data_IF_428542829680
#
_entry.id   IF_428542829680
#
_cell.length_a   1.000
_cell.length_b   1.000
_cell.length_c   1.000
_cell.angle_alpha   90.00
_cell.angle_beta   90.00
_cell.angle_gamma   90.00
#
_symmetry.space_group_name_H-M   'P 1'
#
loop_
_entity.id
_entity.type
_entity.pdbx_description
1 polymer ?
#
# COMPACT_ATOMS: atom_id res chain seq x y z
N UNK A 1 24.61 3.63 -9.34
CA UNK A 1 24.18 2.45 -8.57
C UNK A 1 22.73 2.85 -8.31
N UNK A 2 21.20 2.68 -8.83
CA UNK A 2 19.82 3.00 -8.24
C UNK A 2 19.43 2.81 -9.47
N UNK A 3 17.59 2.88 -9.62
CA UNK A 3 16.75 3.10 -10.32
C UNK A 3 16.46 4.36 -10.96
N UNK A 4 16.74 3.76 -12.22
CA UNK A 4 16.22 5.24 -13.05
C UNK A 4 14.90 5.81 -12.96
N UNK A 5 14.19 5.12 -12.68
CA UNK A 5 12.61 5.64 -12.58
C UNK A 5 11.70 4.17 -12.22
N UNK A 6 10.54 5.03 -11.88
CA UNK A 6 9.34 3.80 -10.79
C UNK A 6 9.35 2.55 -12.01
N UNK A 7 9.35 2.23 -13.63
CA UNK A 7 9.46 1.67 -14.21
C UNK A 7 10.40 0.52 -14.26
N UNK A 8 11.61 1.18 -13.66
CA UNK A 8 12.36 0.42 -13.65
C UNK A 8 12.89 -0.53 -12.19
N UNK A 9 12.24 0.06 -11.14
CA UNK A 9 12.14 -0.25 -9.88
C UNK A 9 11.52 -1.62 -9.79
N UNK A 10 10.14 -1.30 -10.76
CA UNK A 10 9.16 -2.19 -11.01
C UNK A 10 9.42 -3.45 -11.51
N UNK A 11 10.52 -3.56 -12.05
CA UNK A 11 11.58 -4.83 -13.06
C UNK A 11 11.56 -5.91 -12.16
N UNK A 12 11.79 -5.57 -10.64
CA UNK A 12 11.80 -6.64 -9.83
C UNK A 12 10.65 -6.90 -8.87
N UNK A 13 10.05 -8.59 -9.64
CA UNK A 13 8.58 -9.21 -8.78
C UNK A 13 8.52 -9.01 -7.28
N UNK A 14 9.38 -8.70 -6.81
CA UNK A 14 9.04 -7.89 -4.88
C UNK A 14 9.20 -6.57 -5.20
N UNK A 15 9.21 -5.81 -5.76
CA UNK A 15 8.84 -4.65 -5.70
C UNK A 15 7.43 -4.31 -5.80
N UNK A 16 6.64 -3.85 -5.39
CA UNK A 16 5.03 -3.37 -5.43
C UNK A 16 4.64 -2.08 -5.00
N UNK A 17 4.62 -1.18 -6.12
CA UNK A 17 3.62 0.35 -5.89
C UNK A 17 2.24 0.00 -4.78
N UNK A 18 2.40 0.53 -3.83
CA UNK A 18 0.91 0.36 -3.00
C UNK A 18 0.16 2.04 -3.01
N UNK A 19 0.68 2.78 -4.17
CA UNK A 19 0.28 4.08 -4.19
C UNK A 19 -1.20 4.09 -4.88
N UNK A 20 -2.30 5.50 -5.18
CA UNK A 20 -2.97 5.82 -5.84
C UNK A 20 -2.43 5.76 -7.15
N UNK A 21 -3.05 5.98 -8.41
CA UNK A 21 -3.20 6.02 -9.82
C UNK A 21 -2.46 7.33 -9.65
N UNK A 22 -1.29 7.75 -10.59
CA UNK A 22 -0.29 8.28 -10.80
C UNK A 22 0.10 8.76 -12.27
N UNK A 23 -0.58 7.78 -12.93
CA UNK A 23 0.08 7.39 -14.25
C UNK A 23 0.20 8.81 -15.19
N UNK A 24 -0.66 9.66 -14.87
CA UNK A 24 -0.86 10.97 -15.76
C UNK A 24 0.72 11.74 -15.61
N UNK A 25 1.45 11.51 -14.26
CA UNK A 25 2.83 11.97 -13.74
C UNK A 25 3.54 11.50 -13.28
N UNK A 26 3.58 10.15 -13.52
CA UNK A 26 5.10 9.09 -13.28
C UNK A 26 3.82 7.64 -13.88
N UNK A 27 5.08 8.01 -15.19
CA UNK A 27 4.78 6.08 -15.97
C UNK A 27 4.94 4.70 -14.95
N UNK A 28 3.93 4.12 -15.00
CA UNK A 28 4.31 2.88 -14.16
C UNK A 28 3.24 2.62 -12.52
N UNK A 29 3.04 3.89 -12.15
CA UNK A 29 2.68 4.64 -11.21
C UNK A 29 0.84 4.05 -11.05
N UNK A 30 0.39 3.01 -11.62
CA UNK A 30 -0.76 2.35 -11.76
C UNK A 30 -1.35 2.01 -10.30
N UNK A 31 -2.79 2.50 -10.34
CA UNK A 31 -3.45 2.40 -8.86
C UNK A 31 -3.45 1.18 -8.21
N UNK A 32 -3.04 1.42 -6.95
CA UNK A 32 -2.95 0.05 -6.05
C UNK A 32 -4.07 -0.44 -5.36
N UNK A 33 -4.71 -1.78 -5.32
CA UNK A 33 -5.83 -2.41 -4.55
C UNK A 33 -5.37 -1.70 -3.24
N UNK A 34 -4.22 -1.52 -2.97
CA UNK A 34 -3.25 -1.03 -1.50
C UNK A 34 -3.39 0.51 -1.46
N UNK A 35 -4.10 1.44 -2.18
CA UNK A 35 -4.00 2.30 -2.37
C UNK A 35 -4.78 3.05 -1.07
N UNK A 36 -4.47 3.90 0.11
CA UNK A 36 -4.76 4.45 0.61
C UNK A 36 -6.15 5.46 0.18
N UNK A 37 -7.38 5.16 0.46
CA UNK A 37 -8.14 6.60 0.42
C UNK A 37 -8.60 7.17 0.70
N UNK A 38 -8.10 7.44 2.14
CA UNK A 38 -8.67 8.79 2.58
C UNK A 38 -6.96 10.07 2.62
N UNK A 39 -7.90 11.09 2.73
CA UNK A 39 -6.92 12.43 2.04
C UNK A 39 -6.39 12.95 2.92
N UNK A 40 -5.19 13.03 3.20
CA UNK A 40 -4.29 13.45 4.28
C UNK A 40 -4.26 14.90 4.96
N UNK A 41 -4.71 16.15 3.61
CA UNK A 41 -4.93 17.18 3.62
C UNK A 41 -6.04 17.19 4.74
N UNK A 42 -7.23 16.98 4.61
CA UNK A 42 -8.43 16.29 5.49
C UNK A 42 -8.48 16.20 6.36
N UNK A 43 -7.24 14.94 6.84
CA UNK A 43 -7.41 14.62 8.19
C UNK A 43 -5.99 14.84 9.02
N UNK A 44 -5.32 14.68 8.21
CA UNK A 44 -3.82 14.70 8.76
C UNK A 44 -3.10 13.55 8.23
N UNK A 45 -1.68 13.25 8.19
CA UNK A 45 -0.83 12.06 8.16
C UNK A 45 -1.48 10.59 8.73
N UNK A 46 -0.66 11.24 10.07
CA UNK A 46 -0.83 10.25 11.32
C UNK A 46 -2.24 9.47 11.54
N UNK A 47 -3.65 9.99 11.46
CA UNK A 47 -5.10 10.02 11.64
C UNK A 47 -5.27 9.35 9.94
N UNK A 48 -4.96 9.66 8.68
CA UNK A 48 -4.88 8.77 7.23
C UNK A 48 -4.63 7.50 7.87
N UNK A 49 -2.99 7.18 8.35
CA UNK A 49 -2.49 5.88 8.57
C UNK A 49 -3.33 5.20 9.50
N UNK A 50 -3.83 5.50 10.47
CA UNK A 50 -4.75 4.74 11.30
C UNK A 50 -6.20 4.78 11.22
N UNK A 51 -6.97 5.22 9.98
CA UNK A 51 -7.92 4.90 9.68
C UNK A 51 -7.33 4.27 8.22
N UNK A 52 -6.88 3.97 7.58
CA UNK A 52 -6.22 3.31 6.76
C UNK A 52 -5.96 1.80 7.28
N UNK A 53 -5.31 1.29 8.10
CA UNK A 53 -5.26 0.02 9.30
C UNK A 53 -6.70 -0.41 9.80
N UNK A 54 -7.45 0.39 9.94
CA UNK A 54 -8.89 0.52 10.74
C UNK A 54 -9.56 -0.35 9.33
N UNK A 55 -9.78 0.38 8.08
CA UNK A 55 -10.22 0.12 6.89
C UNK A 55 -9.32 -1.19 6.19
N UNK A 56 -8.28 -1.17 6.15
CA UNK A 56 -7.98 -2.78 5.87
C UNK A 56 -8.65 -3.82 6.57
N UNK A 57 -8.86 -3.82 8.01
CA UNK A 57 -8.86 -4.67 8.82
C UNK A 57 -10.40 -5.02 8.87
N UNK A 58 -11.03 -3.88 8.51
CA UNK A 58 -12.77 -3.92 8.96
C UNK A 58 -13.30 -3.78 7.54
N UNK A 59 -13.04 -3.69 6.61
CA UNK A 59 -13.91 -3.55 5.60
C UNK A 59 -14.07 -4.90 4.62
N UNK A 60 -15.33 -5.14 4.45
CA UNK A 60 -15.83 -6.92 3.82
C UNK A 60 -16.18 -6.74 2.39
N UNK A 61 -15.46 -5.48 1.30
CA UNK A 61 -15.77 -4.82 0.25
C UNK A 61 -14.57 -6.19 -0.47
N UNK A 62 -14.89 -7.04 -1.06
CA UNK A 62 -14.60 -8.05 -1.76
C UNK A 62 -13.97 -7.28 -3.39
N UNK A 63 -12.60 -7.48 -3.91
CA UNK A 63 -11.81 -7.33 -4.83
C UNK A 63 -12.26 -8.44 -5.85
N UNK A 64 -11.48 -7.68 -7.16
CA UNK A 64 -11.73 -9.04 -8.36
C UNK A 64 -10.65 -9.87 -8.24
N UNK A 65 -10.19 -10.39 -7.05
CA UNK A 65 -9.46 -11.39 -6.98
C UNK A 65 -10.30 -12.19 -6.19
N UNK A 66 -11.61 -12.09 -5.46
CA UNK A 66 -12.89 -12.25 -4.65
C UNK A 66 -12.55 -12.65 -3.28
N UNK A 67 -11.76 -11.53 -2.69
CA UNK A 67 -10.97 -11.19 -0.85
C UNK A 67 -10.99 -10.05 -0.92
N UNK A 68 -10.88 -9.78 0.51
CA UNK A 68 -10.69 -8.96 0.90
C UNK A 68 -9.77 -7.58 1.02
N UNK A 69 -9.32 -6.69 1.18
CA UNK A 69 -7.96 -6.27 1.41
C UNK A 69 -7.15 -7.05 2.28
N UNK A 70 -7.85 -7.01 3.34
CA UNK A 70 -6.91 -8.19 4.80
C UNK A 70 -6.69 -9.47 4.02
N UNK A 71 -7.72 -10.13 3.49
CA UNK A 71 -7.08 -11.67 3.35
C UNK A 71 -6.34 -11.59 2.83
N UNK A 72 -5.92 -10.52 1.31
CA UNK A 72 -5.36 -10.47 0.50
C UNK A 72 -3.37 -9.86 1.24
N UNK A 73 -3.41 -9.57 2.38
CA UNK A 73 -2.22 -9.56 3.31
C UNK A 73 -1.06 -10.46 2.55
N UNK A 74 -1.47 -11.77 2.75
CA UNK A 74 0.02 -12.54 2.39
C UNK A 74 0.44 -12.31 1.11
N UNK A 75 -0.17 -11.72 0.58
CA UNK A 75 0.11 -10.79 -1.24
C UNK A 75 1.54 -10.11 -0.83
N UNK A 76 1.62 -9.43 0.04
CA UNK A 76 3.06 -8.73 0.73
C UNK A 76 3.87 -8.94 1.55
N UNK A 77 3.45 -10.00 1.69
CA UNK A 77 4.61 -10.89 2.13
C UNK A 77 6.06 -10.64 1.59
N UNK A 78 6.84 -10.69 2.06
CA UNK A 78 8.50 -10.56 1.49
C UNK A 78 8.50 -9.34 0.49
N UNK A 79 7.74 -8.50 0.23
CA UNK A 79 7.38 -7.64 -0.67
C UNK A 79 8.45 -6.60 -0.02
N UNK A 80 8.71 -5.20 -1.04
CA UNK A 80 9.32 -3.95 -0.74
C UNK A 80 8.10 -3.24 -1.42
N UNK A 81 7.78 -2.49 -0.26
CA UNK A 81 6.37 -1.78 -0.91
C UNK A 81 6.94 -0.12 -0.99
N UNK A 82 6.27 0.26 -2.08
CA UNK A 82 6.25 1.76 -2.66
C UNK A 82 5.78 2.86 -2.73
N UNK A 83 5.77 3.58 -1.93
CA UNK A 83 4.50 4.97 -1.77
C UNK A 83 5.68 6.26 -2.06
N UNK A 84 4.70 7.41 -2.37
CA UNK A 84 5.27 8.74 -2.46
C UNK A 84 5.61 9.32 -1.02
N UNK A 85 4.85 8.51 0.10
CA UNK A 85 4.72 8.96 1.17
C UNK A 85 6.02 8.74 2.22
N UNK A 86 6.45 7.51 1.88
CA UNK A 86 7.88 7.23 2.51
C UNK A 86 9.06 8.33 2.56
N UNK A 87 9.94 8.24 3.18
CA UNK A 87 10.22 7.83 4.31
C UNK A 87 9.30 7.93 5.71
N UNK A 88 8.54 9.06 5.68
CA UNK A 88 7.47 9.27 7.03
C UNK A 88 7.26 8.38 7.33
N UNK A 89 6.11 8.32 8.26
CA UNK A 89 4.70 7.32 8.31
C UNK A 89 3.69 7.65 7.61
N UNK A 90 3.29 6.49 7.51
CA UNK A 90 2.48 5.92 5.63
C UNK A 90 1.30 5.42 5.80
N UNK A 91 1.05 4.98 4.43
CA UNK A 91 -0.08 3.23 4.90
C UNK A 91 0.56 2.36 4.77
N UNK A 92 1.68 2.33 3.77
CA UNK A 92 2.43 0.56 3.81
C UNK A 92 3.21 0.52 5.28
N UNK A 93 3.20 1.25 5.93
CA UNK A 93 3.64 1.14 7.69
C UNK A 93 2.09 -0.08 7.93
N UNK A 94 1.19 0.61 8.34
CA UNK A 94 -0.12 0.30 8.22
C UNK A 94 -0.28 -1.29 7.76
N UNK A 95 -0.28 -1.32 6.56
CA UNK A 95 0.37 -2.82 6.07
C UNK A 95 1.30 -4.12 6.36
N UNK A 96 2.52 -3.53 6.91
CA UNK A 96 3.51 -4.18 7.69
C UNK A 96 2.85 -4.53 9.05
N UNK A 97 2.22 -3.56 9.77
CA UNK A 97 1.98 -3.71 10.76
C UNK A 97 1.03 -4.78 11.27
N UNK A 98 -0.15 -5.09 9.84
CA UNK A 98 -0.91 -5.43 9.99
C UNK A 98 -0.61 -7.07 9.88
N UNK A 99 0.44 -7.43 8.96
CA UNK A 99 0.90 -8.46 8.37
C UNK A 99 1.72 -9.25 9.71
N UNK A 100 2.48 -8.31 10.39
CA UNK A 100 3.20 -8.60 11.60
C UNK A 100 1.71 -8.89 12.77
N UNK A 101 1.26 -8.46 13.13
CA UNK A 101 -0.47 -9.13 13.98
C UNK A 101 -0.98 -10.19 13.22
N UNK A 102 -0.99 -10.44 11.83
CA UNK A 102 -1.20 -12.13 11.75
C UNK A 102 -0.33 -13.23 12.09
N UNK A 103 1.00 -12.57 12.05
CA UNK A 103 2.06 -13.77 12.26
C UNK A 103 1.89 -14.21 13.77
N UNK A 104 0.90 -13.68 14.98
CA UNK A 104 1.32 -13.45 16.57
C UNK A 104 -0.33 -14.57 16.74
N UNK A 105 -0.67 -14.70 15.75
CA UNK A 105 -2.35 -15.82 15.82
C UNK A 105 -1.83 -17.37 15.17
#
# INVERSE_FOLDING_TARGET
MGFKDLEDWLRDPNHVYIGRNMTHYVRGATGSKWGNPFNAKKYGREECVRMYKEYVKTNQEIRENGRTLYESLEELRGKVLGCWCHPERCHGHALVELLEERKVK
#
